data_IF_179993466791
#
_entry.id   IF_179993466791
#
_cell.length_a   1.000
_cell.length_b   1.000
_cell.length_c   1.000
_cell.angle_alpha   90.00
_cell.angle_beta   90.00
_cell.angle_gamma   90.00
#
_symmetry.space_group_name_H-M   'P 1'
#
loop_
_entity.id
_entity.type
_entity.pdbx_description
1 polymer ?
#
# COMPACT_ATOMS: atom_id res chain seq x y z
N UNK A 1 -49.75 -36.03 -3.17
CA UNK A 1 -49.51 -35.32 -2.22
C UNK A 1 -48.88 -35.83 -0.81
N UNK A 2 -48.18 -37.09 -0.88
CA UNK A 2 -47.44 -37.98 0.40
C UNK A 2 -45.79 -37.45 0.41
N UNK A 3 -45.30 -37.41 -1.05
CA UNK A 3 -43.97 -37.60 -1.21
C UNK A 3 -43.12 -36.64 -0.88
N UNK A 4 -43.19 -35.47 -0.60
CA UNK A 4 -42.33 -34.68 0.14
C UNK A 4 -42.34 -34.64 1.57
N UNK A 5 -42.93 -34.94 2.50
CA UNK A 5 -42.77 -35.59 4.10
C UNK A 5 -42.22 -36.72 4.08
N UNK A 6 -42.26 -37.93 3.34
CA UNK A 6 -41.52 -38.89 3.49
C UNK A 6 -40.24 -38.77 2.94
N UNK A 7 -40.08 -37.79 1.76
CA UNK A 7 -38.80 -37.42 1.73
C UNK A 7 -37.75 -36.75 2.64
N UNK A 8 -38.77 -35.80 3.16
CA UNK A 8 -38.60 -34.80 4.18
C UNK A 8 -37.73 -36.01 5.62
N UNK A 9 -38.33 -36.84 5.92
CA UNK A 9 -38.09 -37.84 6.98
C UNK A 9 -37.41 -38.51 6.91
N UNK A 10 -37.14 -39.07 5.82
CA UNK A 10 -36.05 -39.93 5.16
C UNK A 10 -34.64 -38.98 5.08
N UNK A 11 -34.42 -38.24 5.01
CA UNK A 11 -33.34 -36.92 4.77
C UNK A 11 -33.11 -36.77 6.14
N UNK A 12 -33.80 -36.06 7.07
CA UNK A 12 -33.45 -36.17 8.47
C UNK A 12 -32.75 -37.32 9.36
N UNK A 13 -33.34 -38.66 9.07
CA UNK A 13 -32.82 -39.73 9.27
C UNK A 13 -32.04 -40.47 8.72
N UNK A 14 -31.49 -40.07 7.38
CA UNK A 14 -29.91 -39.96 7.11
C UNK A 14 -29.02 -39.16 7.89
N UNK A 15 -29.61 -37.95 7.41
CA UNK A 15 -28.47 -37.10 8.30
C UNK A 15 -28.17 -37.22 10.19
N UNK A 16 -29.07 -38.36 11.19
CA UNK A 16 -28.75 -38.48 12.05
C UNK A 16 -27.77 -39.37 11.98
N UNK A 17 -28.29 -40.57 11.27
CA UNK A 17 -26.81 -41.71 11.09
C UNK A 17 -25.87 -40.93 11.01
N UNK A 18 -25.56 -39.60 9.99
CA UNK A 18 -23.88 -39.92 9.95
C UNK A 18 -23.81 -38.47 10.96
N UNK A 19 -24.06 -38.29 11.90
CA UNK A 19 -24.03 -37.84 13.34
C UNK A 19 -24.23 -36.17 13.47
N UNK A 20 -25.13 -35.53 12.68
CA UNK A 20 -25.43 -34.25 12.78
C UNK A 20 -26.32 -33.86 13.56
N UNK A 21 -26.01 -32.99 14.65
CA UNK A 21 -26.72 -32.50 15.51
C UNK A 21 -28.36 -32.34 15.54
N UNK A 22 -29.37 -32.67 16.71
CA UNK A 22 -30.81 -32.29 16.48
C UNK A 22 -30.90 -31.06 16.13
N UNK A 23 -30.13 -30.46 16.86
CA UNK A 23 -30.26 -28.40 16.55
C UNK A 23 -30.15 -28.17 15.37
N UNK A 24 -29.05 -28.50 14.71
CA UNK A 24 -28.46 -28.56 13.28
C UNK A 24 -30.11 -28.66 12.42
N UNK A 25 -30.34 -29.91 12.58
CA UNK A 25 -31.45 -30.38 12.06
C UNK A 25 -32.81 -29.76 12.25
N UNK A 26 -33.07 -29.13 13.08
CA UNK A 26 -34.81 -28.17 14.04
C UNK A 26 -33.99 -26.74 12.74
N UNK A 27 -33.13 -26.66 12.66
CA UNK A 27 -32.75 -24.98 11.84
C UNK A 27 -32.59 -25.41 10.82
N UNK A 28 -32.70 -26.25 10.01
CA UNK A 28 -32.61 -26.49 8.16
C UNK A 28 -34.22 -26.85 8.18
N UNK A 29 -35.40 -27.46 9.30
CA UNK A 29 -36.53 -27.13 8.67
C UNK A 29 -37.07 -26.18 9.10
N UNK A 30 -36.89 -24.71 9.10
CA UNK A 30 -37.13 -23.64 9.16
C UNK A 30 -37.73 -23.38 8.40
N UNK A 31 -38.63 -22.82 7.60
CA UNK A 31 -38.53 -22.21 6.14
C UNK A 31 -38.05 -20.74 6.48
N UNK A 32 -37.40 -20.70 5.26
CA UNK A 32 -36.68 -19.52 5.07
C UNK A 32 -37.21 -18.22 5.07
N UNK A 33 -37.65 -17.31 5.64
CA UNK A 33 -38.34 -15.99 5.67
C UNK A 33 -37.14 -15.61 4.99
N UNK A 34 -37.38 -15.47 3.56
CA UNK A 34 -36.71 -14.78 2.47
C UNK A 34 -37.60 -13.13 2.64
N UNK A 35 -37.29 -12.74 3.70
CA UNK A 35 -37.61 -11.31 3.80
C UNK A 35 -36.59 -10.37 3.02
N UNK A 36 -36.85 -9.94 1.75
CA UNK A 36 -36.43 -8.68 1.48
C UNK A 36 -37.34 -7.82 1.92
N UNK A 37 -37.11 -7.38 3.14
CA UNK A 37 -37.35 -6.38 3.77
C UNK A 37 -36.21 -5.71 3.61
N UNK A 38 -35.94 -4.26 3.25
CA UNK A 38 -35.05 -3.48 3.54
C UNK A 38 -34.90 -3.48 4.44
N UNK A 39 -34.21 -3.80 5.57
CA UNK A 39 -33.80 -3.42 7.06
C UNK A 39 -33.39 -2.30 6.64
N UNK A 40 -34.55 -0.90 7.37
CA UNK A 40 -34.10 -0.06 8.15
C UNK A 40 -33.61 -0.28 9.23
N UNK A 41 -32.37 -0.85 9.42
CA UNK A 41 -32.26 -1.50 10.31
C UNK A 41 -31.47 -0.56 11.10
N UNK A 42 -31.58 -0.08 12.05
CA UNK A 42 -30.84 1.22 13.66
C UNK A 42 -29.21 1.39 12.66
N UNK A 43 -28.93 2.70 12.47
CA UNK A 43 -27.39 3.12 11.88
C UNK A 43 -26.56 2.67 12.70
N UNK A 44 -25.65 1.78 12.53
CA UNK A 44 -24.89 1.21 13.39
C UNK A 44 -23.88 2.28 14.07
N UNK A 45 -24.11 2.29 15.49
CA UNK A 45 -23.38 3.56 16.42
C UNK A 45 -21.70 3.57 16.56
N UNK A 46 -21.07 2.03 15.58
CA UNK A 46 -19.70 2.06 15.66
C UNK A 46 -19.49 0.59 14.90
N UNK A 47 -18.50 0.29 14.25
CA UNK A 47 -17.34 -0.72 13.97
C UNK A 47 -16.47 -0.93 14.50
N UNK A 48 -16.29 -2.36 14.71
CA UNK A 48 -15.06 -3.04 15.22
C UNK A 48 -14.22 -4.26 14.90
N UNK A 49 -13.19 -4.51 14.70
CA UNK A 49 -12.83 -5.58 14.21
C UNK A 49 -11.67 -5.89 15.21
N UNK A 50 -11.82 -7.56 15.54
CA UNK A 50 -11.75 -8.52 17.05
C UNK A 50 -11.04 -9.73 16.21
N UNK A 51 -9.87 -9.93 16.89
CA UNK A 51 -9.14 -11.20 16.27
C UNK A 51 -10.35 -12.33 16.59
N UNK A 52 -10.38 -13.60 15.87
CA UNK A 52 -11.60 -14.74 16.50
C UNK A 52 -10.14 -15.45 17.32
N UNK A 53 -10.65 -15.50 18.49
CA UNK A 53 -10.02 -16.20 19.12
C UNK A 53 -11.73 -17.11 20.45
N UNK A 54 -11.36 -18.31 20.14
CA UNK A 54 -12.57 -19.67 20.43
C UNK A 54 -13.21 -19.29 21.68
N UNK A 55 -14.05 -19.08 22.11
CA UNK A 55 -14.68 -18.80 23.75
C UNK A 55 -14.33 -17.12 23.90
N UNK A 56 -13.86 -16.26 23.24
CA UNK A 56 -13.49 -15.20 24.05
C UNK A 56 -14.05 -14.19 23.19
N UNK A 57 -13.99 -14.06 21.61
CA UNK A 57 -14.89 -13.36 20.59
C UNK A 57 -15.81 -13.27 20.86
N UNK A 58 -17.24 -15.07 20.70
CA UNK A 58 -18.38 -14.88 20.84
C UNK A 58 -19.07 -13.88 22.15
N UNK A 59 -18.80 -14.24 22.64
CA UNK A 59 -19.48 -13.04 24.09
C UNK A 59 -19.18 -12.11 23.82
N UNK A 60 -17.91 -11.54 23.50
CA UNK A 60 -18.06 -9.37 23.17
C UNK A 60 -18.63 -9.46 21.72
N UNK A 61 -18.57 -9.87 20.59
CA UNK A 61 -19.29 -10.01 19.71
C UNK A 61 -20.69 -9.77 20.13
N UNK A 62 -21.17 -10.46 20.77
CA UNK A 62 -22.69 -10.66 21.36
C UNK A 62 -23.38 -9.17 21.90
N UNK A 63 -22.20 -8.68 23.32
CA UNK A 63 -22.40 -7.58 23.77
C UNK A 63 -21.92 -6.20 23.14
N UNK A 64 -21.49 -6.28 21.96
CA UNK A 64 -21.02 -5.16 20.70
C UNK A 64 -22.21 -5.10 20.34
N UNK A 65 -22.69 -6.18 19.55
CA UNK A 65 -24.28 -6.07 18.41
C UNK A 65 -25.45 -5.47 19.54
N UNK A 66 -25.30 -5.89 20.70
CA UNK A 66 -26.45 -5.53 21.60
C UNK A 66 -26.70 -3.59 21.69
N UNK A 67 -24.90 -3.07 21.44
CA UNK A 67 -25.13 -1.93 21.05
C UNK A 67 -24.99 -1.40 20.00
N UNK A 68 -25.68 -1.89 19.16
CA UNK A 68 -25.76 -1.80 17.33
C UNK A 68 -24.22 -1.31 17.01
N UNK A 69 -22.58 -2.22 17.23
CA UNK A 69 -21.50 -2.16 16.50
C UNK A 69 -21.49 -2.99 16.09
N UNK A 70 -21.27 -3.16 15.21
CA UNK A 70 -20.98 -3.79 13.82
C UNK A 70 -19.65 -4.86 13.92
N UNK A 71 -19.33 -5.88 13.88
CA UNK A 71 -18.35 -6.42 14.60
C UNK A 71 -17.81 -7.25 13.34
N UNK A 72 -16.50 -6.75 12.49
CA UNK A 72 -15.69 -7.92 12.05
C UNK A 72 -15.23 -8.74 12.52
N UNK A 73 -14.24 -9.89 12.41
CA UNK A 73 -13.81 -10.86 12.65
C UNK A 73 -12.33 -11.18 11.85
N UNK A 74 -11.44 -10.99 12.05
CA UNK A 74 -10.27 -10.98 11.48
C UNK A 74 -9.26 -12.69 12.27
N UNK A 75 -8.42 -13.03 11.28
CA UNK A 75 -7.13 -14.02 12.11
C UNK A 75 -5.91 -13.50 12.87
N UNK A 76 -5.69 -13.86 14.18
CA UNK A 76 -5.06 -13.16 15.03
C UNK A 76 -3.74 -13.16 14.14
N UNK A 77 -3.32 -14.26 13.37
CA UNK A 77 -2.42 -14.34 12.29
C UNK A 77 -2.81 -15.13 11.37
N UNK A 78 -2.15 -14.41 10.44
CA UNK A 78 -1.75 -14.68 8.81
C UNK A 78 -1.39 -15.63 8.56
N UNK A 79 -1.46 -16.79 7.72
CA UNK A 79 -0.30 -18.04 7.32
C UNK A 79 1.17 -17.14 6.47
N UNK A 80 1.00 -15.85 5.88
CA UNK A 80 2.04 -14.93 5.66
C UNK A 80 2.73 -14.55 6.61
N UNK A 81 2.47 -13.90 7.27
CA UNK A 81 3.12 -13.32 8.97
C UNK A 81 3.60 -15.03 9.55
N UNK A 82 3.35 -16.13 9.72
CA UNK A 82 3.96 -17.00 10.27
C UNK A 82 5.27 -17.76 9.04
N UNK A 83 4.70 -17.85 7.71
CA UNK A 83 6.12 -18.70 6.52
C UNK A 83 6.42 -17.16 6.49
N UNK A 84 8.11 -17.20 6.54
CA UNK A 84 9.20 -16.28 5.54
C UNK A 84 8.33 -16.04 4.51
N UNK A 85 8.73 -15.03 4.24
CA UNK A 85 8.79 -14.25 2.80
C UNK A 85 9.83 -15.04 1.68
N UNK A 86 8.90 -15.83 1.04
CA UNK A 86 9.27 -16.91 -0.24
C UNK A 86 10.77 -15.88 -1.08
N UNK A 87 10.51 -14.67 -1.50
CA UNK A 87 11.40 -13.48 -2.28
C UNK A 87 12.33 -13.16 -1.04
N UNK A 88 13.84 -13.23 -1.23
CA UNK A 88 14.50 -12.04 -1.22
C UNK A 88 14.36 -10.46 -1.37
N UNK A 89 14.23 -9.58 -0.57
CA UNK A 89 14.18 -8.12 -0.52
C UNK A 89 14.77 -7.63 -1.37
N UNK A 90 13.83 -6.88 -2.49
CA UNK A 90 14.68 -6.34 -3.42
C UNK A 90 15.59 -5.20 -2.24
N UNK A 91 17.02 -4.91 -2.91
CA UNK A 91 18.41 -3.60 -1.95
C UNK A 91 17.48 -2.59 -2.56
N UNK A 92 18.03 -1.38 -1.64
CA UNK A 92 17.79 0.09 -2.47
C UNK A 92 18.54 0.29 -3.87
N UNK A 93 19.78 -0.50 -4.36
CA UNK A 93 20.43 0.01 -5.54
C UNK A 93 19.64 -0.83 -6.40
N UNK A 94 18.93 -2.02 -6.01
CA UNK A 94 17.89 -3.40 -7.22
C UNK A 94 16.84 -2.47 -7.44
N UNK A 95 16.33 -1.47 -6.77
CA UNK A 95 15.17 -1.05 -6.99
C UNK A 95 15.36 -0.29 -8.48
N UNK A 96 14.27 -0.19 -9.04
CA UNK A 96 13.69 -0.09 -10.38
C UNK A 96 12.83 0.76 -10.53
N UNK A 97 12.40 1.77 -11.85
CA UNK A 97 11.18 2.34 -11.75
C UNK A 97 11.13 3.28 -10.54
N UNK A 98 11.88 4.47 -10.58
CA UNK A 98 12.47 4.83 -9.26
C UNK A 98 12.75 6.11 -9.04
N UNK A 99 12.24 7.07 -8.67
CA UNK A 99 12.25 8.65 -8.48
C UNK A 99 13.13 8.51 -6.94
N UNK A 100 14.25 9.10 -6.86
CA UNK A 100 15.35 9.27 -6.20
C UNK A 100 16.20 10.61 -6.15
N UNK A 101 16.50 11.15 -4.66
CA UNK A 101 17.06 12.21 -4.36
C UNK A 101 18.92 11.57 -4.28
N UNK A 102 19.49 13.10 -4.54
CA UNK A 102 21.03 12.61 -4.46
C UNK A 102 21.43 14.08 -3.58
N UNK A 103 21.76 14.22 -2.41
CA UNK A 103 22.08 15.49 -1.67
C UNK A 103 23.54 16.06 -1.74
N UNK A 104 23.92 16.93 -1.71
CA UNK A 104 25.11 17.58 -1.41
C UNK A 104 25.97 17.27 0.54
N UNK A 105 26.89 17.00 0.31
CA UNK A 105 27.10 17.39 1.49
C UNK A 105 27.59 18.87 1.99
N UNK A 106 27.65 19.87 1.52
CA UNK A 106 28.47 20.88 1.80
C UNK A 106 27.38 21.91 1.67
N UNK A 107 26.36 21.74 0.55
CA UNK A 107 25.29 22.56 1.09
C UNK A 107 23.54 21.86 0.92
N UNK A 108 22.23 22.69 1.38
CA UNK A 108 21.49 22.14 1.09
C UNK A 108 20.72 21.78 0.15
N UNK A 109 21.73 21.92 -0.84
CA UNK A 109 21.20 21.74 -2.16
C UNK A 109 20.72 20.09 -2.62
N UNK A 110 19.82 19.39 -3.55
CA UNK A 110 19.77 18.36 -3.24
C UNK A 110 19.28 17.71 -5.25
N UNK A 111 19.62 17.30 -5.78
CA UNK A 111 19.40 16.61 -7.07
C UNK A 111 18.04 15.52 -6.63
N UNK A 112 17.50 15.98 -7.89
CA UNK A 112 16.58 14.63 -7.95
C UNK A 112 16.20 14.02 -9.73
N UNK A 113 15.72 12.53 -9.44
CA UNK A 113 15.62 12.44 -10.57
C UNK A 113 15.24 10.62 -10.66
N UNK A 114 14.45 10.59 -11.73
CA UNK A 114 13.87 9.32 -11.90
C UNK A 114 14.45 8.58 -12.98
N UNK A 115 14.49 7.13 -12.69
CA UNK A 115 15.46 6.24 -13.45
C UNK A 115 14.30 4.74 -13.93
N UNK A 116 14.26 4.49 -14.95
CA UNK A 116 13.62 3.32 -15.14
C UNK A 116 14.81 1.97 -15.14
N UNK A 117 16.02 2.20 -15.08
CA UNK A 117 17.25 1.37 -14.72
C UNK A 117 16.96 0.91 -12.86
N UNK A 118 18.10 -0.12 -12.67
CA UNK A 118 18.22 0.02 -11.10
C UNK A 118 18.76 1.17 -10.89
N UNK A 119 18.73 1.82 -10.02
CA UNK A 119 19.16 3.05 -9.19
C UNK A 119 20.46 2.58 -8.80
N UNK A 120 21.13 1.75 -8.72
CA UNK A 120 22.70 1.45 -8.34
C UNK A 120 23.38 1.79 -9.75
N UNK A 121 22.46 1.40 -10.58
CA UNK A 121 23.03 1.64 -12.12
C UNK A 121 23.21 3.19 -12.79
N UNK A 122 22.36 3.86 -12.26
CA UNK A 122 21.81 5.08 -12.24
C UNK A 122 22.45 5.60 -11.40
N UNK A 123 23.08 5.92 -10.11
CA UNK A 123 24.35 6.24 -9.02
C UNK A 123 25.66 6.05 -9.56
N UNK A 124 26.27 5.30 -10.33
CA UNK A 124 27.62 4.96 -11.05
C UNK A 124 27.62 5.67 -11.91
N UNK A 125 26.40 5.88 -12.70
CA UNK A 125 26.82 6.75 -14.45
C UNK A 125 27.12 8.23 -13.60
N UNK A 126 26.02 8.97 -12.36
CA UNK A 126 26.56 9.66 -11.90
C UNK A 126 27.59 10.12 -11.19
N UNK A 127 28.02 9.31 -10.83
CA UNK A 127 29.72 9.02 -10.10
C UNK A 127 30.59 9.12 -11.40
N UNK A 128 30.14 8.50 -12.24
CA UNK A 128 31.27 8.44 -13.50
C UNK A 128 31.69 10.06 -14.46
N UNK A 129 30.18 10.41 -14.26
CA UNK A 129 30.40 11.56 -14.87
C UNK A 129 30.85 12.72 -13.83
N UNK A 130 30.80 13.29 -12.64
CA UNK A 130 31.25 13.35 -11.45
C UNK A 130 32.71 13.42 -11.43
N UNK A 131 33.14 12.46 -11.43
CA UNK A 131 34.92 11.71 -11.65
C UNK A 131 35.10 12.49 -12.58
N UNK A 132 34.37 11.95 -14.01
CA UNK A 132 35.49 12.55 -15.46
C UNK A 132 34.90 14.42 -15.65
N UNK A 133 34.46 14.68 -14.51
CA UNK A 133 33.97 16.33 -14.94
C UNK A 133 33.61 16.64 -16.01
N UNK A 134 32.07 15.70 -16.29
CA UNK A 134 31.76 15.71 -17.40
C UNK A 134 29.91 16.42 -17.31
N UNK A 135 30.62 17.84 -17.33
CA UNK A 135 29.34 19.21 -16.76
C UNK A 135 28.04 18.81 -18.19
N UNK A 136 28.17 18.38 -19.08
CA UNK A 136 27.12 18.36 -19.71
C UNK A 136 26.21 17.18 -19.61
N UNK A 137 26.42 16.17 -18.65
CA UNK A 137 25.90 14.74 -18.93
C UNK A 137 24.78 14.87 -17.62
N UNK A 138 25.31 15.89 -16.51
CA UNK A 138 25.08 15.48 -15.39
C UNK A 138 24.65 16.92 -14.18
N UNK A 139 23.76 17.67 -14.14
CA UNK A 139 23.84 18.81 -12.82
C UNK A 139 24.61 18.38 -11.80
N UNK A 140 24.91 17.15 -11.61
CA UNK A 140 25.63 16.99 -10.31
C UNK A 140 27.22 17.17 -10.36
N UNK A 141 27.50 16.85 -11.94
CA UNK A 141 29.03 17.14 -12.23
C UNK A 141 29.54 18.38 -12.01
N UNK A 142 28.25 19.46 -13.12
CA UNK A 142 28.16 20.54 -12.76
C UNK A 142 28.28 21.45 -11.77
N UNK A 143 27.43 21.35 -10.32
CA UNK A 143 27.84 21.22 -9.60
C UNK A 143 29.07 21.64 -8.95
N UNK A 144 29.42 19.89 -8.78
CA UNK A 144 30.59 19.61 -8.08
C UNK A 144 32.03 20.74 -8.28
N UNK A 145 31.71 20.87 -10.31
CA UNK A 145 33.16 21.34 -10.97
C UNK A 145 33.06 22.84 -10.77
N UNK A 146 32.04 23.56 -9.95
CA UNK A 146 31.49 24.96 -10.00
C UNK A 146 31.79 25.41 -8.68
N UNK A 147 31.47 24.66 -7.66
CA UNK A 147 31.54 24.54 -6.42
C UNK A 147 32.32 24.40 -5.64
N UNK A 148 33.04 23.13 -5.90
CA UNK A 148 34.25 22.09 -5.14
C UNK A 148 33.51 21.64 -4.39
N UNK A 149 32.26 21.14 -4.24
CA UNK A 149 31.52 21.06 -3.15
C UNK A 149 31.77 18.90 -3.27
N UNK A 150 31.26 18.36 -2.47
CA UNK A 150 31.36 16.70 -2.49
C UNK A 150 30.13 16.26 -2.55
N UNK A 151 29.51 15.53 -2.92
CA UNK A 151 27.87 14.65 -3.36
C UNK A 151 27.85 13.19 -2.35
N UNK A 152 27.01 13.24 -1.54
CA UNK A 152 26.72 12.70 -0.89
C UNK A 152 26.22 11.17 -1.13
N UNK A 153 26.71 10.52 -1.76
CA UNK A 153 26.16 9.23 -2.43
C UNK A 153 25.44 8.33 -1.60
N UNK A 154 26.11 8.38 -0.20
CA UNK A 154 26.03 7.09 0.91
C UNK A 154 24.64 7.68 1.39
N UNK A 155 24.04 9.12 1.37
CA UNK A 155 22.82 9.66 1.80
C UNK A 155 21.97 10.02 0.52
N UNK A 156 22.42 9.18 -0.36
CA UNK A 156 20.99 9.24 -1.42
C UNK A 156 19.96 8.48 -0.88
N UNK A 157 19.09 8.66 -1.60
CA UNK A 157 17.62 7.89 -1.26
C UNK A 157 16.54 7.40 -2.61
N UNK A 158 15.64 6.59 -2.47
CA UNK A 158 14.44 6.60 -3.05
C UNK A 158 13.18 6.79 -2.03
N UNK A 159 12.75 8.35 -3.06
CA UNK A 159 11.60 8.48 -2.37
C UNK A 159 10.62 8.15 -2.68
N UNK A 160 10.19 8.02 -3.76
CA UNK A 160 9.14 6.71 -4.83
C UNK A 160 9.34 6.13 -5.36
N UNK A 161 8.62 5.04 -6.29
CA UNK A 161 8.33 4.21 -6.95
C UNK A 161 7.52 3.96 -8.33
N UNK A 162 7.29 4.25 -9.45
CA UNK A 162 5.97 3.78 -9.89
C UNK A 162 6.54 3.22 -11.34
N UNK A 163 5.79 2.37 -11.64
CA UNK A 163 6.40 1.61 -13.14
C UNK A 163 5.59 2.06 -14.46
N UNK A 164 4.53 3.36 -14.18
CA UNK A 164 4.27 3.97 -15.17
C UNK A 164 4.85 5.69 -15.59
N UNK A 165 5.68 5.09 -16.66
CA UNK A 165 6.55 6.20 -17.16
C UNK A 165 6.09 7.79 -16.92
N UNK A 166 5.16 8.08 -17.42
CA UNK A 166 4.21 9.30 -17.63
C UNK A 166 3.87 9.74 -16.17
N UNK A 167 3.51 8.82 -14.98
CA UNK A 167 3.01 8.78 -13.68
C UNK A 167 4.88 9.60 -12.98
N UNK A 168 5.97 8.38 -13.33
CA UNK A 168 7.04 8.86 -12.65
C UNK A 168 7.50 10.21 -12.84
N UNK A 169 7.33 10.94 -14.49
CA UNK A 169 8.01 12.10 -15.15
C UNK A 169 6.87 13.18 -14.11
N UNK A 170 5.44 13.18 -14.46
CA UNK A 170 4.27 14.01 -12.89
C UNK A 170 5.54 14.13 -11.68
N UNK A 171 5.37 13.06 -10.89
CA UNK A 171 6.60 13.08 -9.89
C UNK A 171 7.41 13.32 -9.70
N UNK A 172 8.34 13.24 -10.56
CA UNK A 172 9.56 13.75 -10.25
C UNK A 172 9.71 15.17 -10.52
N UNK A 173 8.81 15.52 -11.42
CA UNK A 173 8.71 16.97 -11.58
C UNK A 173 7.50 18.00 -10.18
N UNK A 174 6.92 16.97 -9.74
CA UNK A 174 6.06 17.33 -8.28
C UNK A 174 7.41 17.40 -7.21
N UNK A 175 8.10 16.24 -7.25
CA UNK A 175 9.27 16.35 -6.15
C UNK A 175 10.21 17.68 -6.41
N UNK A 176 10.99 18.14 -7.74
CA UNK A 176 11.71 18.73 -7.79
C UNK A 176 11.44 20.49 -7.72
N UNK A 177 10.14 20.76 -8.15
CA UNK A 177 9.26 21.93 -7.31
C UNK A 177 8.63 21.57 -6.15
N UNK A 178 8.66 20.69 -5.38
CA UNK A 178 8.71 20.89 -3.82
C UNK A 178 9.88 20.47 -3.45
N UNK A 179 11.25 20.69 -3.85
CA UNK A 179 12.27 20.94 -2.93
C UNK A 179 12.28 22.32 -2.72
N UNK A 180 13.70 22.83 -1.65
CA UNK A 180 13.62 23.83 -1.06
C UNK A 180 15.00 24.43 -1.67
N UNK A 181 15.55 23.82 -2.10
CA UNK A 181 17.00 23.97 -3.43
C UNK A 181 16.93 22.83 -4.26
N UNK A 182 16.67 22.77 -5.40
CA UNK A 182 16.64 21.76 -6.53
C UNK A 182 18.14 21.80 -7.42
N UNK A 183 19.11 20.75 -7.76
CA UNK A 183 20.20 21.21 -8.38
C UNK A 183 19.80 20.74 -9.94
N UNK A 184 18.45 20.44 -9.99
CA UNK A 184 17.90 19.94 -11.53
C UNK A 184 18.08 21.33 -12.10
N UNK A 185 18.76 21.33 -13.41
CA UNK A 185 18.43 22.06 -15.02
C UNK A 185 17.24 22.32 -15.58
N UNK A 186 16.51 21.44 -15.44
CA UNK A 186 14.77 22.02 -15.47
C UNK A 186 14.06 21.33 -14.41
N UNK A 187 12.50 22.03 -13.83
CA UNK A 187 11.64 21.52 -13.34
C UNK A 187 11.18 19.95 -13.31
N UNK A 188 12.15 19.58 -14.58
CA UNK A 188 11.22 18.18 -14.88
C UNK A 188 10.40 18.05 -16.06
N UNK A 189 9.58 16.94 -16.16
CA UNK A 189 8.44 16.82 -17.23
C UNK A 189 7.16 17.83 -16.78
N UNK A 190 6.67 18.27 -17.88
CA UNK A 190 5.17 18.80 -17.56
C UNK A 190 4.46 18.48 -16.89
N UNK A 191 4.51 19.72 -15.29
CA UNK A 191 3.36 19.56 -14.37
C UNK A 191 2.45 20.59 -14.63
N UNK A 192 0.89 20.34 -14.89
CA UNK A 192 -0.04 21.63 -15.85
C UNK A 192 0.12 22.91 -14.63
N UNK A 193 0.59 23.87 -14.74
CA UNK A 193 0.27 25.17 -14.05
C UNK A 193 -0.82 25.09 -13.01
N UNK A 194 -1.80 24.39 -12.96
CA UNK A 194 -2.90 24.30 -12.51
C UNK A 194 -2.62 23.67 -10.80
N UNK A 195 -1.52 22.87 -10.76
CA UNK A 195 -1.20 22.35 -9.89
C UNK A 195 0.22 22.61 -9.02
N UNK A 196 1.11 23.99 -9.79
CA UNK A 196 1.99 24.91 -9.11
C UNK A 196 1.98 25.03 -7.63
N UNK A 197 0.29 25.71 -7.85
CA UNK A 197 0.50 26.53 -6.82
C UNK A 197 -0.09 25.55 -5.57
N UNK A 198 -0.11 24.21 -5.47
CA UNK A 198 -0.03 23.54 -4.16
C UNK A 198 0.86 22.93 -4.14
N UNK A 199 2.12 22.81 -4.78
CA UNK A 199 3.57 22.62 -4.87
C UNK A 199 4.05 23.46 -3.89
N UNK A 200 3.96 24.94 -4.47
CA UNK A 200 4.69 26.44 -3.60
C UNK A 200 3.98 26.12 -2.02
N UNK A 201 3.01 25.80 -1.83
CA UNK A 201 2.42 26.58 -0.65
C UNK A 201 3.02 25.67 0.65
N UNK A 202 3.74 24.71 0.65
CA UNK A 202 4.52 23.34 1.95
C UNK A 202 5.31 24.61 2.06
N UNK A 203 6.17 25.94 2.18
CA UNK A 203 6.82 26.24 2.27
C UNK A 203 6.50 27.69 3.14
N UNK A 204 5.76 27.74 3.92
CA UNK A 204 5.64 28.24 5.02
C UNK A 204 5.29 28.34 6.65
#
# INVERSE_FOLDING_TARGET
LNSKAEERKYVSNVLKANGYTKTFLRNCQKPVTNSNALDEGEQATGFAVIPYIQGVTEPIKRILNSHNVKVAQKPFQTLGHIFAKPKDPVTKEQRIDAIYSIPCNDCDNEYIGQTKRQFGTRLKEHQKAVFLSKKENSALSEHTCLTNHTIGWDNSKIITTNRRYHQRLCLEAWHINSAHAPLNRDDGGLLPDAYLHLVRKKGR
#
